data_IF_257224905556
#
_entry.id   IF_257224905556
#
_cell.length_a   1.000
_cell.length_b   1.000
_cell.length_c   1.000
_cell.angle_alpha   90.00
_cell.angle_beta   90.00
_cell.angle_gamma   90.00
#
_symmetry.space_group_name_H-M   'P 1'
#
loop_
_entity.id
_entity.type
_entity.pdbx_description
1 polymer ?
#
# COMPACT_ATOMS: atom_id res chain seq x y z
N UNK A 1 4.69 19.93 -6.77
CA UNK A 1 3.54 19.79 -6.10
C UNK A 1 2.95 18.27 -6.46
N UNK A 2 3.48 16.93 -6.07
CA UNK A 2 2.55 16.11 -6.08
C UNK A 2 1.48 16.10 -5.30
N UNK A 3 -0.17 15.45 -6.14
CA UNK A 3 -1.08 15.55 -5.17
C UNK A 3 -1.35 14.67 -4.44
N UNK A 4 -1.74 15.27 -2.98
CA UNK A 4 -1.89 14.27 -1.96
C UNK A 4 -2.58 13.23 -2.24
N UNK A 5 -2.43 12.02 -2.04
CA UNK A 5 -3.33 11.10 -1.86
C UNK A 5 -4.64 11.33 -0.90
N UNK A 6 -5.92 10.93 -1.54
CA UNK A 6 -7.36 11.18 -0.79
C UNK A 6 -7.91 9.90 -0.57
N UNK A 7 -7.62 9.17 0.45
CA UNK A 7 -7.84 7.65 0.56
C UNK A 7 -8.75 8.06 2.10
N UNK A 8 -9.87 7.10 1.82
CA UNK A 8 -10.51 6.31 2.87
C UNK A 8 -10.58 4.98 3.08
N UNK A 9 -10.05 4.74 4.39
CA UNK A 9 -10.31 3.16 4.48
C UNK A 9 -11.53 2.80 5.95
N UNK A 10 -12.14 2.45 5.62
CA UNK A 10 -13.23 2.04 6.84
C UNK A 10 -14.04 0.71 6.61
N UNK A 11 -13.98 0.30 7.94
CA UNK A 11 -14.51 -1.73 8.86
C UNK A 11 -16.27 -0.84 8.54
N UNK A 12 -16.92 -2.28 7.45
CA UNK A 12 -17.76 -2.12 6.80
C UNK A 12 -18.57 -2.79 7.82
N UNK A 13 -19.96 -3.03 8.58
CA UNK A 13 -20.28 -3.69 9.39
C UNK A 13 -20.59 -5.21 9.02
N UNK A 14 -20.17 -5.75 7.57
CA UNK A 14 -19.89 -7.27 7.08
C UNK A 14 -18.55 -7.67 7.52
N UNK A 15 -17.92 -6.31 7.86
CA UNK A 15 -16.50 -7.03 8.58
C UNK A 15 -15.38 -6.75 7.16
N UNK A 16 -15.98 -6.59 6.25
CA UNK A 16 -15.12 -6.08 5.03
C UNK A 16 -14.27 -5.01 5.29
N UNK A 17 -13.69 -4.65 4.54
CA UNK A 17 -12.68 -3.18 4.50
C UNK A 17 -13.23 -2.25 3.13
N UNK A 18 -14.09 -1.31 2.93
CA UNK A 18 -14.30 0.24 1.79
C UNK A 18 -12.87 0.63 2.08
N UNK A 19 -12.35 0.76 0.79
CA UNK A 19 -11.58 1.39 0.03
C UNK A 19 -11.82 2.22 -0.48
N UNK A 20 -12.14 3.62 -0.31
CA UNK A 20 -12.44 4.43 -0.89
C UNK A 20 -11.47 5.75 -1.48
N UNK A 21 -11.15 5.98 -2.41
CA UNK A 21 -10.28 6.29 -3.10
C UNK A 21 -10.67 7.54 -4.46
N UNK A 22 -10.49 9.08 -3.75
CA UNK A 22 -10.69 10.21 -4.96
C UNK A 22 -9.66 9.96 -6.31
N UNK A 23 -10.58 9.18 -7.30
CA UNK A 23 -10.11 9.46 -8.18
C UNK A 23 -9.54 10.13 -9.17
N UNK A 24 -10.29 11.38 -8.73
CA UNK A 24 -10.15 12.85 -9.39
C UNK A 24 -9.21 13.49 -8.84
N UNK A 25 -8.36 12.89 -8.18
CA UNK A 25 -7.40 13.69 -7.54
C UNK A 25 -5.80 13.25 -8.26
N UNK A 26 -6.19 11.15 -7.67
CA UNK A 26 -5.28 10.13 -8.66
C UNK A 26 -5.55 9.18 -9.45
N UNK A 27 -5.59 9.28 -10.47
CA UNK A 27 -6.33 8.63 -11.54
C UNK A 27 -5.83 6.81 -11.44
N UNK A 28 -4.30 7.06 -10.76
CA UNK A 28 -3.84 5.40 -11.00
C UNK A 28 -4.15 4.81 -9.48
N UNK A 29 -4.93 5.82 -8.41
CA UNK A 29 -5.00 5.69 -6.94
C UNK A 29 -6.46 4.02 -7.39
N UNK A 30 -6.98 3.34 -8.32
CA UNK A 30 -7.38 2.18 -8.25
C UNK A 30 -6.82 1.13 -7.97
N UNK A 31 -5.10 1.33 -8.03
CA UNK A 31 -4.20 0.09 -8.12
C UNK A 31 -4.06 -0.12 -6.26
N UNK A 32 -4.44 1.13 -5.67
CA UNK A 32 -4.71 0.89 -4.23
C UNK A 32 -4.99 0.04 -3.75
N UNK A 33 -6.44 -0.10 -4.35
CA UNK A 33 -7.72 -0.86 -4.16
C UNK A 33 -7.17 -2.50 -4.18
N UNK A 34 -6.73 -2.69 -5.35
CA UNK A 34 -6.11 -4.14 -5.80
C UNK A 34 -5.31 -4.25 -4.88
N UNK A 35 -4.39 -3.61 -4.54
CA UNK A 35 -3.25 -3.81 -3.33
C UNK A 35 -3.52 -4.32 -2.29
N UNK A 36 -4.24 -3.84 -1.68
CA UNK A 36 -5.08 -3.77 -0.16
C UNK A 36 -5.78 -4.86 -0.39
N UNK A 37 -6.69 -5.23 -1.14
CA UNK A 37 -7.59 -6.55 -1.63
C UNK A 37 -6.53 -7.64 -1.62
N UNK A 38 -5.73 -7.99 -2.39
CA UNK A 38 -4.91 -9.02 -2.94
C UNK A 38 -4.11 -9.06 -0.84
N UNK A 39 -3.59 -8.37 -0.70
CA UNK A 39 -2.84 -8.38 0.21
C UNK A 39 -3.43 -8.50 1.78
N UNK A 40 -4.56 -8.22 1.46
CA UNK A 40 -5.39 -8.52 2.91
C UNK A 40 -4.85 -10.49 3.79
N UNK A 41 -4.55 -11.03 2.87
CA UNK A 41 -4.05 -12.23 3.17
C UNK A 41 -2.96 -12.75 3.87
N UNK A 42 -1.82 -11.38 3.64
CA UNK A 42 -0.39 -11.30 3.81
C UNK A 42 -0.57 -10.28 5.18
N UNK A 43 -1.20 -9.75 5.83
CA UNK A 43 -0.74 -8.70 6.67
C UNK A 43 0.67 -9.09 7.58
N UNK A 44 1.65 -9.71 7.41
CA UNK A 44 3.15 -9.64 7.80
C UNK A 44 3.75 -9.42 6.65
N UNK A 45 3.77 -9.49 5.41
CA UNK A 45 4.26 -8.63 4.55
C UNK A 45 4.16 -7.83 4.08
N UNK A 46 2.48 -7.04 4.74
CA UNK A 46 2.81 -5.71 4.91
C UNK A 46 3.17 -4.83 6.08
N UNK A 47 3.69 -6.15 6.97
CA UNK A 47 4.13 -4.90 8.12
C UNK A 47 6.26 -5.39 7.76
N UNK A 48 6.15 -5.84 7.38
CA UNK A 48 7.42 -5.66 7.05
C UNK A 48 7.71 -4.75 5.54
N UNK A 49 6.81 -4.50 4.46
CA UNK A 49 7.19 -3.62 3.71
C UNK A 49 6.70 -2.55 4.61
N UNK A 50 6.24 -2.00 5.91
CA UNK A 50 5.96 -0.74 6.42
C UNK A 50 7.34 -0.60 7.61
N UNK A 51 7.89 -1.98 7.81
CA UNK A 51 9.50 -1.88 8.33
C UNK A 51 10.06 -1.01 7.49
N UNK A 52 10.43 -2.06 6.31
CA UNK A 52 11.25 -0.96 5.23
C UNK A 52 11.25 0.06 4.72
N UNK A 53 9.94 0.45 4.61
CA UNK A 53 9.70 1.86 4.71
C UNK A 53 10.16 3.22 5.40
N UNK A 54 10.20 2.55 6.77
CA UNK A 54 10.78 3.26 7.80
C UNK A 54 12.03 3.73 8.06
N UNK A 55 12.97 2.57 6.91
CA UNK A 55 14.43 2.28 7.32
C UNK A 55 15.12 2.29 5.74
N UNK A 56 14.64 3.18 4.73
CA UNK A 56 14.48 2.88 2.97
C UNK A 56 16.21 2.99 2.79
N UNK A 57 17.03 2.88 3.87
CA UNK A 57 18.46 2.72 3.67
C UNK A 57 18.67 1.29 4.32
N UNK A 58 17.91 0.63 4.48
CA UNK A 58 18.39 -0.74 4.77
C UNK A 58 18.03 -1.69 3.54
N UNK A 59 17.76 -1.12 2.17
CA UNK A 59 17.02 -1.80 0.69
C UNK A 59 18.70 -1.63 0.13
N UNK A 60 18.85 -2.99 -0.21
CA UNK A 60 19.48 -3.67 -1.24
C UNK A 60 19.20 -3.11 -2.16
N UNK A 61 19.77 -1.79 -3.22
CA UNK A 61 19.68 -1.67 -4.50
C UNK A 61 19.44 -2.46 -5.36
N UNK A 62 20.21 -3.68 -5.11
CA UNK A 62 20.39 -4.89 -5.66
C UNK A 62 19.13 -6.19 -5.40
N UNK A 63 18.34 -5.92 -4.19
CA UNK A 63 17.72 -6.86 -4.25
C UNK A 63 16.60 -6.47 -3.69
N UNK A 64 15.54 -5.62 -4.34
CA UNK A 64 14.40 -4.69 -3.75
C UNK A 64 13.16 -5.71 -3.62
N UNK A 65 13.04 -5.90 -2.07
CA UNK A 65 11.99 -7.10 -2.08
C UNK A 65 10.31 -6.20 -2.49
N UNK A 66 9.48 -7.41 -2.87
CA UNK A 66 8.02 -6.98 -2.82
C UNK A 66 7.46 -7.24 -2.19
N UNK A 67 6.34 -6.82 -1.62
CA UNK A 67 5.53 -6.65 -0.54
C UNK A 67 4.18 -6.48 -0.87
N UNK A 68 3.21 -7.63 -0.72
CA UNK A 68 1.64 -7.08 -1.03
C UNK A 68 0.86 -8.71 -1.54
N UNK A 69 0.36 -8.06 -2.50
CA UNK A 69 -0.83 -9.37 -3.56
C UNK A 69 0.38 -10.38 -4.75
N UNK A 70 -0.25 -11.03 -5.51
CA UNK A 70 -0.27 -11.95 -6.27
C UNK A 70 0.20 -10.86 -7.45
N UNK A 71 -0.46 -9.96 -7.68
CA UNK A 71 -0.63 -9.24 -9.42
C UNK A 71 -0.15 -8.10 -8.57
N UNK A 72 -0.51 -7.13 -7.50
CA UNK A 72 -0.08 -6.43 -6.66
C UNK A 72 0.70 -5.78 -5.71
N UNK A 73 1.93 -5.36 -6.21
CA UNK A 73 2.76 -5.30 -4.89
C UNK A 73 3.63 -3.85 -4.68
N UNK A 74 3.95 -3.33 -3.59
CA UNK A 74 5.00 -2.10 -3.10
C UNK A 74 6.26 -2.52 -3.50
N UNK A 75 7.63 -1.86 -3.93
CA UNK A 75 8.69 -1.60 -3.46
C UNK A 75 8.97 -0.81 -3.11
N UNK A 76 9.80 -1.14 -2.02
CA UNK A 76 10.34 0.20 -1.18
C UNK A 76 11.41 0.63 -1.79
N UNK A 77 11.73 1.96 -2.42
CA UNK A 77 12.94 2.58 -3.08
C UNK A 77 13.53 3.67 -1.92
N UNK A 78 14.39 3.72 -1.80
CA UNK A 78 15.63 4.59 -1.27
C UNK A 78 14.79 6.10 -0.87
N UNK A 79 14.00 6.36 -2.16
CA UNK A 79 13.33 7.80 -1.80
C UNK A 79 11.50 8.24 -1.84
N UNK A 80 11.48 6.62 -2.22
CA UNK A 80 9.45 6.71 -2.71
C UNK A 80 9.62 5.14 -2.36
N UNK A 81 7.78 5.02 -2.37
CA UNK A 81 7.57 3.24 -2.33
C UNK A 81 6.79 3.50 -3.93
N UNK A 82 6.96 2.38 -4.84
CA UNK A 82 6.06 1.87 -5.95
C UNK A 82 5.32 1.08 -5.48
N UNK A 83 3.76 0.89 -5.93
CA UNK A 83 2.83 -0.18 -5.88
C UNK A 83 2.92 -0.45 -7.56
N UNK A 84 2.98 -1.47 -8.02
CA UNK A 84 2.93 -1.93 -9.07
C UNK A 84 1.83 -2.70 -9.57
N UNK A 85 1.33 -2.78 -10.70
CA UNK A 85 0.27 -4.41 -11.00
C UNK A 85 1.58 -4.63 -12.40
N UNK A 86 1.85 -6.01 -12.17
CA UNK A 86 2.54 -6.89 -12.98
C UNK A 86 2.32 -7.27 -14.16
N UNK A 87 0.89 -7.12 -14.51
CA UNK A 87 0.48 -7.22 -16.27
C UNK A 87 0.28 -5.97 -16.47
N UNK A 88 -0.31 -4.91 -15.89
CA UNK A 88 -0.86 -3.80 -16.57
C UNK A 88 0.45 -2.93 -16.61
N UNK A 89 1.25 -2.69 -16.26
CA UNK A 89 2.26 -1.55 -15.62
C UNK A 89 2.26 -0.36 -15.57
N UNK A 90 0.88 -0.36 -14.99
CA UNK A 90 0.21 0.57 -13.81
C UNK A 90 0.83 0.93 -12.49
N UNK A 91 1.17 2.56 -12.23
CA UNK A 91 2.58 2.32 -11.22
C UNK A 91 1.82 3.59 -10.16
N UNK A 92 1.65 3.32 -8.83
CA UNK A 92 1.40 4.63 -7.79
C UNK A 92 2.50 4.80 -6.93
N UNK A 93 3.10 5.98 -7.22
CA UNK A 93 4.42 6.37 -6.63
C UNK A 93 3.74 7.10 -5.16
N UNK A 94 4.41 6.84 -4.08
CA UNK A 94 3.99 7.30 -2.34
C UNK A 94 5.01 7.75 -2.33
N UNK A 95 5.24 8.66 -1.15
CA UNK A 95 6.14 9.02 -0.31
C UNK A 95 6.12 7.64 0.86
N UNK A 96 7.66 7.43 1.58
CA UNK A 96 7.60 6.22 2.51
C UNK A 96 6.39 6.61 3.34
N UNK A 97 5.88 8.03 3.75
CA UNK A 97 5.24 8.60 4.98
C UNK A 97 3.61 8.42 4.64
N UNK A 98 3.48 8.63 3.37
CA UNK A 98 1.96 8.03 3.09
C UNK A 98 2.00 6.16 2.45
N UNK A 99 2.58 5.62 2.19
CA UNK A 99 2.50 4.19 2.50
C UNK A 99 2.40 3.83 3.89
N UNK A 100 3.46 3.71 4.96
CA UNK A 100 3.25 3.89 6.04
C UNK A 100 2.16 3.99 6.58
N UNK A 101 1.24 5.33 6.65
CA UNK A 101 0.10 5.88 7.31
C UNK A 101 -1.11 4.77 6.44
N UNK A 102 -1.49 4.45 5.30
CA UNK A 102 -1.93 3.93 4.56
C UNK A 102 -2.08 2.16 5.47
N UNK A 103 -0.82 1.69 5.30
CA UNK A 103 -0.69 0.18 5.65
C UNK A 103 -1.01 0.34 7.02
N UNK A 104 -0.35 0.88 8.03
CA UNK A 104 -0.95 0.99 9.47
C UNK A 104 -2.78 0.96 9.46
N UNK A 105 -3.01 2.08 8.64
CA UNK A 105 -4.33 2.19 8.53
C UNK A 105 -5.06 0.92 8.26
N UNK A 106 -5.11 0.39 7.38
CA UNK A 106 -5.65 -0.65 6.85
C UNK A 106 -5.35 -2.08 8.11
N UNK A 107 -4.35 -2.40 8.46
CA UNK A 107 -3.63 -3.05 9.27
C UNK A 107 -4.66 -3.60 10.67
N UNK A 108 -4.80 -2.15 11.14
CA UNK A 108 -5.87 -1.55 12.37
C UNK A 108 -6.84 -2.26 12.30
N UNK A 109 -7.56 -1.86 10.99
CA UNK A 109 -9.11 -2.32 10.38
C UNK A 109 -9.05 -3.85 10.25
N UNK A 110 -8.07 -4.65 10.26
CA UNK A 110 -8.00 -6.10 9.58
C UNK A 110 -8.66 -6.35 11.07
N UNK A 111 -7.55 -6.07 12.03
CA UNK A 111 -7.71 -6.57 13.43
C UNK A 111 -8.85 -6.12 13.70
N UNK A 112 -9.66 -7.33 14.05
CA UNK A 112 -11.04 -7.13 15.40
C UNK A 112 -10.69 -6.16 16.43
N UNK A 113 -11.18 -5.34 16.72
CA UNK A 113 -11.07 -4.88 18.13
C UNK A 113 -12.19 -5.65 19.33
N UNK A 114 -11.44 -6.26 19.85
CA UNK A 114 -12.09 -7.09 21.64
C UNK A 114 -12.80 -5.73 22.10
#
# INVERSE_FOLDING_TARGET
MQPKLDVTLERQPDGHIAIKVNTSVNPDAGLLYDFFDESRYYPDALRLGVDMARHPENVAEDDIPFWGGDATMAQVLPDHVVIEHYWTEEKLVLSHHEFIELVERYLRLLTPRD
#
